data_IF_584949695230
#
_entry.id   IF_584949695230
#
_cell.length_a   1.000
_cell.length_b   1.000
_cell.length_c   1.000
_cell.angle_alpha   90.00
_cell.angle_beta   90.00
_cell.angle_gamma   90.00
#
_symmetry.space_group_name_H-M   'P 1'
#
loop_
_entity.id
_entity.type
_entity.pdbx_description
1 polymer ?
#
# COMPACT_ATOMS: atom_id res chain seq x y z
N UNK A 1 -10.38 -1.06 -5.55
CA UNK A 1 -8.85 -2.18 -5.66
C UNK A 1 -8.60 -2.92 -6.51
N UNK A 2 -7.71 -3.12 -7.17
CA UNK A 2 -7.02 -3.98 -7.89
C UNK A 2 -6.70 -5.14 -6.68
N UNK A 3 -7.08 -6.14 -6.34
CA UNK A 3 -6.57 -6.91 -5.17
C UNK A 3 -5.58 -8.21 -5.83
N UNK A 4 -4.91 -7.52 -6.83
CA UNK A 4 -4.36 -8.63 -7.83
C UNK A 4 -2.59 -8.46 -7.20
N UNK A 5 -2.00 -7.06 -7.28
CA UNK A 5 -0.80 -7.36 -6.60
C UNK A 5 -0.43 -8.08 -5.87
N UNK A 6 -1.19 -8.49 -4.27
CA UNK A 6 -0.59 -9.23 -3.29
C UNK A 6 -0.48 -10.53 -3.98
N UNK A 7 -1.76 -11.32 -4.07
CA UNK A 7 -1.45 -12.26 -4.28
C UNK A 7 -1.10 -13.14 -5.68
N UNK A 8 -1.59 -11.75 -6.68
CA UNK A 8 -0.31 -12.70 -7.70
C UNK A 8 0.91 -12.07 -8.00
N UNK A 9 1.50 -11.07 -7.82
CA UNK A 9 3.06 -11.02 -7.33
C UNK A 9 3.75 -12.12 -6.71
N UNK A 10 2.69 -12.73 -5.37
CA UNK A 10 3.48 -13.74 -4.32
C UNK A 10 3.86 -14.76 -5.75
N UNK A 11 2.96 -14.92 -6.29
CA UNK A 11 2.59 -15.95 -6.85
C UNK A 11 3.84 -15.98 -8.25
N UNK A 12 3.46 -14.59 -8.74
CA UNK A 12 5.01 -14.80 -10.18
C UNK A 12 6.36 -14.25 -9.56
N UNK A 13 6.01 -14.07 -8.37
CA UNK A 13 7.88 -14.66 -7.56
C UNK A 13 8.34 -15.98 -7.46
N UNK A 14 6.95 -17.03 -6.99
CA UNK A 14 7.26 -18.45 -6.83
C UNK A 14 7.62 -18.94 -8.06
N UNK A 15 6.89 -18.60 -9.21
CA UNK A 15 7.24 -18.87 -10.41
C UNK A 15 8.11 -18.71 -11.48
N UNK A 16 8.22 -17.41 -11.22
CA UNK A 16 9.55 -16.54 -12.25
C UNK A 16 11.15 -17.30 -11.07
N UNK A 17 10.71 -17.47 -9.64
CA UNK A 17 11.96 -17.84 -9.16
C UNK A 17 12.76 -16.76 -8.67
N UNK A 18 12.58 -15.40 -8.45
CA UNK A 18 12.75 -14.25 -8.39
C UNK A 18 12.36 -13.72 -7.22
N UNK A 19 13.28 -12.94 -6.43
CA UNK A 19 12.85 -11.93 -5.18
C UNK A 19 11.89 -11.13 -5.79
N UNK A 20 10.94 -11.60 -4.56
CA UNK A 20 9.66 -10.57 -4.71
C UNK A 20 9.83 -9.02 -4.81
N UNK A 21 11.09 -8.47 -4.36
CA UNK A 21 11.31 -6.99 -4.62
C UNK A 21 11.92 -6.67 -5.73
N UNK A 22 12.37 -7.36 -6.78
CA UNK A 22 12.32 -7.59 -8.01
C UNK A 22 10.74 -6.95 -8.96
N UNK A 23 9.84 -8.16 -8.73
CA UNK A 23 8.98 -7.27 -8.77
C UNK A 23 8.02 -6.45 -8.88
N UNK A 24 8.44 -5.97 -7.68
CA UNK A 24 7.80 -4.66 -6.88
C UNK A 24 8.50 -3.97 -7.39
N UNK A 25 9.44 -3.29 -7.67
CA UNK A 25 10.35 -2.41 -8.21
C UNK A 25 10.31 -2.53 -9.86
N UNK A 26 9.96 -3.50 -10.61
CA UNK A 26 8.99 -3.54 -11.85
C UNK A 26 8.02 -2.87 -12.07
N UNK A 27 6.79 -2.99 -11.07
CA UNK A 27 6.05 -2.20 -10.56
C UNK A 27 5.91 -1.00 -10.11
N UNK A 28 6.70 -0.12 -9.69
CA UNK A 28 6.52 1.31 -9.14
C UNK A 28 5.92 2.15 -10.46
N UNK A 29 6.55 1.89 -12.18
CA UNK A 29 6.06 2.86 -12.83
C UNK A 29 4.88 2.44 -13.25
N UNK A 30 3.91 1.36 -13.89
CA UNK A 30 2.69 0.76 -13.56
C UNK A 30 2.33 1.12 -12.38
N UNK A 31 2.08 1.21 -11.17
CA UNK A 31 1.31 1.34 -10.27
C UNK A 31 1.31 3.15 -10.09
N UNK A 32 2.13 3.55 -10.18
CA UNK A 32 1.90 4.72 -10.12
C UNK A 32 1.12 5.78 -11.46
N UNK A 33 1.10 5.17 -12.26
CA UNK A 33 0.52 5.96 -13.36
C UNK A 33 -0.81 5.26 -13.64
N UNK A 34 -0.91 3.82 -12.44
CA UNK A 34 -2.37 3.82 -12.12
C UNK A 34 -3.32 4.74 -11.07
N UNK A 35 -2.63 4.90 -9.73
CA UNK A 35 -2.88 5.68 -8.96
C UNK A 35 -3.31 6.80 -9.06
N UNK A 36 -2.49 7.62 -10.29
CA UNK A 36 -2.32 8.91 -10.81
C UNK A 36 -3.84 8.99 -11.78
N UNK A 37 -3.97 7.90 -12.58
CA UNK A 37 -4.92 8.18 -13.35
C UNK A 37 -6.28 7.38 -12.85
N UNK A 38 -6.09 6.75 -11.35
CA UNK A 38 -7.52 6.45 -10.51
C UNK A 38 -7.75 7.83 -10.13
N UNK A 39 -6.61 8.81 -9.32
CA UNK A 39 -7.04 9.88 -8.99
C UNK A 39 -7.47 11.13 -9.43
N UNK A 40 -7.41 11.00 -10.53
CA UNK A 40 -8.07 11.75 -11.72
C UNK A 40 -9.37 11.62 -11.84
N UNK A 41 -9.33 10.55 -12.30
CA UNK A 41 -11.09 9.75 -12.56
C UNK A 41 -11.93 10.12 -11.44
N UNK A 42 -11.57 9.59 -10.42
CA UNK A 42 -12.29 10.62 -8.86
C UNK A 42 -12.50 11.79 -9.01
N UNK A 43 -11.29 12.90 -9.28
CA UNK A 43 -11.54 13.97 -8.63
C UNK A 43 -12.14 14.53 -9.91
N UNK A 44 -12.19 14.05 -11.27
CA UNK A 44 -13.39 14.72 -11.96
C UNK A 44 -14.49 14.52 -12.14
N UNK A 45 -14.68 12.79 -11.56
CA UNK A 45 -16.14 12.57 -10.99
C UNK A 45 -16.32 13.28 -9.70
N UNK A 46 -16.00 13.33 -9.10
CA UNK A 46 -16.37 14.22 -7.76
C UNK A 46 -16.43 15.71 -8.26
N UNK A 47 -16.03 16.18 -8.91
CA UNK A 47 -16.36 17.53 -9.66
C UNK A 47 -17.35 17.79 -10.62
N UNK A 48 -17.79 16.56 -11.13
CA UNK A 48 -19.01 16.30 -12.44
C UNK A 48 -20.42 16.29 -11.30
N UNK A 49 -20.34 16.02 -10.12
CA UNK A 49 -21.28 15.85 -9.08
C UNK A 49 -21.34 17.03 -8.56
N UNK A 50 -20.44 18.46 -7.99
CA UNK A 50 -20.69 19.56 -7.87
C UNK A 50 -20.30 18.95 -6.30
N UNK A 51 -19.35 17.78 -5.86
CA UNK A 51 -18.76 17.52 -4.48
C UNK A 51 -17.86 18.59 -3.96
N UNK A 52 -18.14 19.20 -2.67
CA UNK A 52 -17.06 20.25 -2.59
C UNK A 52 -15.91 19.18 -1.00
N UNK A 53 -15.17 19.98 -1.04
CA UNK A 53 -14.23 19.62 -0.01
C UNK A 53 -15.12 20.07 1.36
N UNK A 54 -14.44 19.27 2.76
CA UNK A 54 -14.77 19.69 3.88
C UNK A 54 -14.08 21.27 3.95
N UNK A 55 -14.32 22.06 4.88
CA UNK A 55 -13.92 23.55 5.34
C UNK A 55 -12.35 22.55 6.04
N UNK A 56 -11.34 23.14 6.45
CA UNK A 56 -10.19 23.22 7.09
C UNK A 56 -10.11 22.68 8.08
N UNK A 57 -11.12 23.70 9.14
CA UNK A 57 -11.67 23.90 10.74
C UNK A 57 -11.86 21.77 11.07
N UNK A 58 -12.85 21.31 9.84
CA UNK A 58 -13.35 19.95 9.88
C UNK A 58 -12.83 18.86 9.12
N UNK A 59 -11.15 19.20 9.21
CA UNK A 59 -10.23 18.28 8.79
C UNK A 59 -9.71 17.73 9.85
N UNK A 60 -9.57 16.47 10.23
CA UNK A 60 -8.55 16.17 11.33
C UNK A 60 -7.51 16.33 11.30
N UNK A 61 -6.87 16.74 12.29
CA UNK A 61 -5.27 17.41 13.04
C UNK A 61 -4.86 16.41 12.01
N UNK A 62 -3.62 16.73 10.88
CA UNK A 62 -2.84 15.80 10.36
C UNK A 62 -1.92 15.10 11.87
N UNK A 63 -1.32 15.72 12.76
CA UNK A 63 -0.22 15.29 13.29
C UNK A 63 -0.82 14.20 14.55
N UNK A 64 -1.97 14.43 14.73
CA UNK A 64 -3.16 14.09 15.70
C UNK A 64 -3.49 12.64 15.12
N UNK A 65 -3.87 12.50 13.79
CA UNK A 65 -4.06 11.40 13.44
C UNK A 65 -2.53 10.28 13.04
N UNK A 66 -1.55 11.20 12.73
CA UNK A 66 -0.23 10.42 12.51
C UNK A 66 0.14 9.85 14.21
N UNK A 67 -0.11 10.05 15.13
CA UNK A 67 0.05 9.74 16.39
C UNK A 67 -0.93 8.56 17.12
N UNK A 68 -2.03 8.67 16.27
CA UNK A 68 -2.87 7.46 16.57
C UNK A 68 -2.91 6.36 15.51
N UNK A 69 -2.41 6.55 14.29
CA UNK A 69 -2.49 6.01 13.44
C UNK A 69 -0.96 5.35 13.01
N UNK A 70 0.14 5.83 13.66
CA UNK A 70 1.02 5.42 13.15
C UNK A 70 1.28 3.72 13.20
N UNK A 71 0.81 2.97 14.18
CA UNK A 71 0.90 1.93 13.99
C UNK A 71 0.27 0.84 12.98
N UNK A 72 -0.64 1.15 12.31
CA UNK A 72 -0.81 1.02 11.45
C UNK A 72 0.46 0.63 10.01
N UNK A 73 1.60 1.86 9.92
CA UNK A 73 2.56 1.76 9.19
C UNK A 73 3.57 0.65 9.98
N UNK A 74 3.44 0.05 11.05
CA UNK A 74 4.53 -0.61 11.52
C UNK A 74 4.26 -2.40 10.70
N UNK A 75 3.44 -2.79 10.91
CA UNK A 75 3.25 -4.16 9.74
C UNK A 75 3.57 -3.74 8.25
N UNK A 76 3.61 -3.10 7.54
CA UNK A 76 3.76 -2.50 6.75
C UNK A 76 5.59 -2.47 6.67
N UNK A 77 6.58 -1.66 6.94
CA UNK A 77 7.52 -1.20 7.70
C UNK A 77 8.16 -3.22 7.61
N UNK A 78 7.53 -3.60 8.99
CA UNK A 78 8.23 -5.40 9.01
C UNK A 78 7.90 -6.55 7.98
N UNK A 79 7.00 -5.62 7.15
CA UNK A 79 6.78 -7.06 5.65
C UNK A 79 8.36 -6.01 4.77
N UNK A 80 8.61 -5.10 4.69
CA UNK A 80 9.13 -4.44 3.61
C UNK A 80 10.73 -4.88 3.79
N UNK A 81 11.03 -4.86 5.07
CA UNK A 81 12.17 -5.38 5.79
C UNK A 81 12.06 -6.40 5.34
N UNK A 82 11.38 -7.17 6.13
CA UNK A 82 11.64 -8.81 5.98
C UNK A 82 11.93 -9.15 4.37
N UNK A 83 11.22 -8.93 3.53
CA UNK A 83 11.65 -8.66 2.03
C UNK A 83 13.20 -8.69 1.84
N UNK A 84 13.12 -7.86 2.23
CA UNK A 84 14.66 -7.03 1.92
C UNK A 84 15.97 -7.93 2.42
N UNK A 85 15.70 -8.55 3.68
CA UNK A 85 16.47 -9.63 4.14
C UNK A 85 16.18 -11.05 3.37
N UNK A 86 15.73 -11.20 2.50
CA UNK A 86 15.25 -12.11 1.93
C UNK A 86 14.31 -13.57 2.39
N UNK A 87 13.48 -12.82 3.51
CA UNK A 87 12.48 -13.61 3.86
C UNK A 87 11.63 -14.39 2.77
N UNK A 88 11.24 -15.27 2.96
CA UNK A 88 9.93 -15.73 1.95
C UNK A 88 9.24 -15.34 2.24
N UNK A 89 8.03 -14.39 0.94
CA UNK A 89 7.23 -13.67 0.80
C UNK A 89 6.04 -13.96 1.55
N UNK A 90 5.87 -15.45 2.16
CA UNK A 90 4.74 -16.56 2.90
C UNK A 90 4.80 -15.81 4.43
N UNK A 91 6.48 -16.13 4.69
CA UNK A 91 6.70 -15.72 5.99
C UNK A 91 6.65 -14.10 6.41
N UNK A 92 7.23 -13.79 5.49
CA UNK A 92 7.20 -11.84 5.57
C UNK A 92 5.43 -11.61 6.10
N UNK A 93 4.65 -11.71 5.39
CA UNK A 93 3.28 -11.33 5.53
C UNK A 93 3.02 -11.84 6.88
N UNK A 94 2.76 -13.22 7.43
CA UNK A 94 2.73 -13.99 9.24
C UNK A 94 3.27 -12.80 10.10
N UNK A 95 4.67 -13.08 9.91
CA UNK A 95 5.34 -11.76 10.89
C UNK A 95 4.81 -10.77 10.64
N UNK A 96 4.43 -10.16 9.94
CA UNK A 96 4.20 -8.68 9.95
C UNK A 96 2.67 -8.60 10.40
N UNK A 97 2.01 -9.54 10.18
CA UNK A 97 0.45 -9.44 10.99
C UNK A 97 0.67 -9.72 12.25
N UNK A 98 1.30 -10.05 13.09
CA UNK A 98 1.69 -10.40 15.11
C UNK A 98 2.16 -9.13 14.89
N UNK A 99 3.06 -8.24 14.12
CA UNK A 99 3.52 -6.85 14.49
C UNK A 99 2.01 -6.28 14.88
N UNK A 100 1.00 -6.44 14.34
CA UNK A 100 0.17 -5.39 14.57
C UNK A 100 -0.55 -6.04 15.73
N UNK A 101 -0.65 -6.85 16.47
CA UNK A 101 -1.43 -7.71 17.73
C UNK A 101 -0.45 -7.47 19.23
N UNK A 102 0.64 -7.28 18.89
CA UNK A 102 1.71 -6.60 19.75
C UNK A 102 1.96 -4.66 20.11
#
# INVERSE_FOLDING_TARGET
MPPIMGAAAFIMAEFLGVPYIEIAKAAIFPALFYYFALFMAVDFRAAKIGLRGLSRDRLPNLLNTLKTGWILLAPIFALIYLLVQGYSPQKSVVLSIVVLII
#
